data_IF_274344935742
#
_entry.id   IF_274344935742
#
_cell.length_a   1.000
_cell.length_b   1.000
_cell.length_c   1.000
_cell.angle_alpha   90.00
_cell.angle_beta   90.00
_cell.angle_gamma   90.00
#
_symmetry.space_group_name_H-M   'P 1'
#
loop_
_entity.id
_entity.type
_entity.pdbx_description
1 polymer ?
#
# COMPACT_ATOMS: atom_id res chain seq x y z
N UNK A 1 -6.90 -20.32 6.23
CA UNK A 1 -7.03 -19.49 7.08
C UNK A 1 -6.77 -18.19 6.74
N UNK A 2 -7.34 -17.26 6.22
CA UNK A 2 -7.36 -15.78 5.97
C UNK A 2 -6.47 -15.48 6.26
N UNK A 3 -5.00 -15.05 5.40
CA UNK A 3 -3.70 -14.25 5.89
C UNK A 3 -4.24 -12.94 6.40
N UNK A 4 -4.75 -12.21 5.91
CA UNK A 4 -5.67 -11.60 6.08
C UNK A 4 -6.35 -10.86 7.88
N UNK A 5 -7.04 -11.70 7.91
CA UNK A 5 -7.77 -11.98 9.28
C UNK A 5 -5.92 -12.21 10.09
N UNK A 6 -5.16 -13.04 9.42
CA UNK A 6 -4.26 -12.96 10.71
C UNK A 6 -3.23 -12.25 11.01
N UNK A 7 -3.55 -11.30 9.87
CA UNK A 7 -2.59 -10.06 10.56
C UNK A 7 -3.74 -9.06 11.25
N UNK A 8 -4.44 -9.25 10.87
CA UNK A 8 -5.69 -8.05 11.51
C UNK A 8 -5.56 -8.74 13.35
N UNK A 9 -5.49 -9.95 13.62
CA UNK A 9 -5.47 -10.65 14.87
C UNK A 9 -4.35 -9.92 15.35
N UNK A 10 -2.95 -10.19 14.93
CA UNK A 10 -1.67 -10.18 15.52
C UNK A 10 -1.51 -8.20 15.34
N UNK A 11 -2.10 -7.25 14.81
CA UNK A 11 -2.28 -6.02 14.95
C UNK A 11 -2.94 -5.52 16.25
N UNK A 12 -4.22 -6.49 16.55
CA UNK A 12 -5.25 -6.24 18.00
C UNK A 12 -4.43 -6.42 18.78
N UNK A 13 -3.66 -7.65 19.35
CA UNK A 13 -3.04 -8.25 20.17
C UNK A 13 -1.36 -7.11 20.66
N UNK A 14 -0.87 -6.14 18.91
CA UNK A 14 0.07 -5.36 19.74
C UNK A 14 -0.33 -4.25 20.11
N UNK A 15 -1.86 -3.36 19.67
CA UNK A 15 -2.43 -2.76 20.04
C UNK A 15 -2.59 -2.03 21.89
N UNK A 16 -2.29 -1.43 22.19
CA UNK A 16 -2.29 -0.20 23.43
C UNK A 16 -3.62 -0.15 23.78
N UNK A 17 -4.51 0.75 22.84
CA UNK A 17 -5.62 1.31 22.49
C UNK A 17 -7.25 -0.02 22.75
N UNK A 18 -7.68 0.08 23.45
CA UNK A 18 -9.09 -0.69 23.41
C UNK A 18 -9.91 -0.84 22.54
N UNK A 19 -9.81 0.35 22.10
CA UNK A 19 -10.81 0.97 20.51
C UNK A 19 -10.50 0.31 19.40
N UNK A 20 -8.78 0.58 19.28
CA UNK A 20 -8.11 0.14 18.44
C UNK A 20 -8.08 -1.29 18.62
N UNK A 21 -7.98 -2.33 19.58
CA UNK A 21 -8.04 -3.68 19.37
C UNK A 21 -8.98 -4.27 19.16
N UNK A 22 -10.42 -3.64 19.79
CA UNK A 22 -11.80 -4.39 19.16
C UNK A 22 -12.11 -4.03 17.66
N UNK A 23 -11.50 -3.05 16.98
CA UNK A 23 -12.10 -2.70 16.05
C UNK A 23 -11.29 -3.53 15.00
N UNK A 24 -10.01 -4.01 15.03
CA UNK A 24 -8.99 -4.82 14.59
C UNK A 24 -9.93 -6.47 14.94
N UNK A 25 -10.53 -6.59 15.88
CA UNK A 25 -10.80 -7.19 16.34
C UNK A 25 -11.81 -8.33 15.35
N UNK A 26 -12.62 -7.39 15.04
CA UNK A 26 -14.21 -7.13 14.36
C UNK A 26 -13.48 -7.05 12.54
N UNK A 27 -12.75 -6.42 12.51
CA UNK A 27 -12.00 -6.37 10.86
C UNK A 27 -11.15 -7.82 10.75
N UNK A 28 -11.01 -8.68 11.62
CA UNK A 28 -10.17 -9.99 11.25
C UNK A 28 -11.69 -11.04 11.32
N UNK A 29 -12.43 -10.69 11.86
CA UNK A 29 -13.77 -11.53 11.98
C UNK A 29 -14.55 -11.56 10.39
N UNK A 30 -14.34 -10.25 9.92
CA UNK A 30 -14.87 -9.64 8.44
C UNK A 30 -14.56 -10.42 7.64
N UNK A 31 -13.19 -10.46 7.85
CA UNK A 31 -12.10 -10.90 7.00
C UNK A 31 -12.27 -12.44 7.11
N UNK A 32 -11.97 -13.23 8.00
CA UNK A 32 -12.58 -14.35 8.44
C UNK A 32 -13.80 -14.75 7.48
N UNK A 33 -15.16 -14.44 7.60
CA UNK A 33 -15.88 -14.55 6.79
C UNK A 33 -16.04 -14.10 5.47
N UNK A 34 -14.64 -13.73 4.86
CA UNK A 34 -15.03 -13.19 3.42
C UNK A 34 -15.77 -11.46 3.13
N UNK A 35 -16.24 -11.44 3.90
CA UNK A 35 -17.00 -10.16 3.51
C UNK A 35 -16.40 -8.85 3.85
N UNK A 36 -15.07 -9.31 4.22
CA UNK A 36 -14.14 -7.54 3.82
C UNK A 36 -13.78 -7.13 2.38
N UNK A 37 -14.25 -6.89 1.83
CA UNK A 37 -13.95 -6.13 0.70
C UNK A 37 -13.44 -5.20 0.46
N UNK A 38 -12.11 -4.96 0.31
CA UNK A 38 -10.88 -4.17 0.29
C UNK A 38 -11.16 -3.42 -1.22
N UNK A 39 -11.10 -2.29 -1.37
CA UNK A 39 -11.05 -2.08 -2.75
C UNK A 39 -9.31 -1.99 -2.78
N UNK A 40 -9.01 -2.99 -3.55
CA UNK A 40 -7.64 -3.36 -3.94
C UNK A 40 -7.36 -2.32 -5.08
N UNK A 41 -7.28 -1.19 -4.83
CA UNK A 41 -6.24 -0.32 -5.44
C UNK A 41 -5.15 -1.57 -5.82
N UNK A 42 -5.30 -2.02 -7.17
CA UNK A 42 -4.37 -3.25 -7.69
C UNK A 42 -3.20 -1.92 -7.80
N UNK A 43 -1.80 -2.42 -7.05
CA UNK A 43 -0.93 -1.28 -7.48
C UNK A 43 -0.63 -2.00 -8.93
N UNK A 44 -1.67 -1.20 -10.21
CA UNK A 44 -0.91 -1.27 -11.54
C UNK A 44 0.34 -0.95 -11.73
N UNK A 45 1.71 -1.83 -11.48
CA UNK A 45 2.76 -1.65 -11.56
C UNK A 45 2.62 -0.88 -12.90
N UNK A 46 3.54 0.26 -12.93
CA UNK A 46 3.37 1.23 -14.20
C UNK A 46 4.13 0.27 -14.90
N UNK A 47 3.82 0.20 -16.34
CA UNK A 47 4.52 -0.77 -17.01
C UNK A 47 6.05 -0.25 -17.36
N UNK A 48 6.82 -1.25 -17.18
CA UNK A 48 8.18 -1.24 -17.19
C UNK A 48 8.40 -0.70 -18.58
N UNK A 49 8.93 0.15 -19.10
CA UNK A 49 9.02 0.52 -20.29
C UNK A 49 9.96 -0.43 -20.62
N UNK A 50 10.02 -1.35 -22.02
CA UNK A 50 11.09 -1.90 -22.53
C UNK A 50 11.95 -1.17 -22.82
N UNK A 51 12.84 -0.93 -22.52
CA UNK A 51 14.06 -0.49 -22.80
C UNK A 51 14.85 -1.61 -24.07
N UNK A 52 14.16 -1.75 -24.92
CA UNK A 52 14.96 -1.73 -26.51
C UNK A 52 16.35 -1.26 -26.06
N UNK A 53 17.47 -1.77 -25.95
CA UNK A 53 18.76 -1.46 -26.21
C UNK A 53 19.29 -0.91 -27.43
N UNK A 54 19.15 0.03 -27.84
CA UNK A 54 19.65 0.49 -29.26
C UNK A 54 19.20 1.90 -29.87
N UNK A 55 19.08 3.25 -28.59
CA UNK A 55 18.99 4.56 -29.39
C UNK A 55 19.33 5.45 -28.14
N UNK A 56 20.28 6.61 -28.51
CA UNK A 56 20.19 7.41 -27.11
C UNK A 56 19.51 8.92 -27.85
N UNK A 57 18.32 8.91 -27.39
CA UNK A 57 17.34 10.29 -27.88
C UNK A 57 16.96 10.53 -26.36
N UNK A 58 17.78 11.30 -25.90
CA UNK A 58 17.03 12.60 -25.13
C UNK A 58 16.64 12.32 -23.41
N UNK A 59 17.81 12.68 -22.41
CA UNK A 59 17.36 12.88 -21.17
C UNK A 59 16.25 13.58 -20.82
N UNK A 60 15.02 12.96 -20.77
CA UNK A 60 14.08 13.74 -19.80
C UNK A 60 14.01 12.95 -18.10
N UNK A 61 13.87 14.08 -17.21
CA UNK A 61 14.09 13.62 -16.15
C UNK A 61 13.32 12.94 -15.06
N UNK A 62 13.59 12.46 -14.09
CA UNK A 62 12.61 11.55 -12.84
C UNK A 62 13.42 11.26 -12.04
N UNK A 63 14.54 12.02 -11.42
CA UNK A 63 14.84 12.28 -9.95
C UNK A 63 14.19 12.67 -9.40
N UNK A 64 14.20 11.61 -8.26
CA UNK A 64 13.13 11.97 -6.61
C UNK A 64 13.44 13.60 -6.14
N UNK A 65 14.32 14.32 -6.64
CA UNK A 65 15.09 15.68 -5.85
C UNK A 65 14.43 17.02 -6.41
N UNK A 66 13.43 16.87 -7.58
CA UNK A 66 12.84 18.55 -7.30
C UNK A 66 11.75 19.12 -7.03
N UNK A 67 11.92 19.08 -5.44
CA UNK A 67 10.10 19.79 -4.18
C UNK A 67 10.59 21.40 -4.27
N UNK A 68 11.99 21.26 -4.98
CA UNK A 68 12.47 23.37 -5.14
C UNK A 68 11.12 24.08 -5.94
N UNK A 69 10.05 23.39 -6.42
CA UNK A 69 9.49 24.06 -7.41
C UNK A 69 7.87 24.52 -6.13
N UNK A 70 7.74 24.66 -5.00
CA UNK A 70 6.71 24.35 -4.29
C UNK A 70 6.36 25.88 -3.25
N UNK A 71 7.65 26.18 -3.39
CA UNK A 71 7.87 27.84 -2.49
C UNK A 71 7.24 27.61 -1.21
N UNK A 72 7.91 26.46 -0.04
CA UNK A 72 7.58 26.43 0.80
C UNK A 72 8.88 26.78 1.50
N UNK A 73 9.46 27.91 1.10
CA UNK A 73 10.90 28.97 2.34
C UNK A 73 10.24 30.65 2.86
#
# INVERSE_FOLDING_TARGET
MNARALRYKQLAFKSTDAKTAQLLRMLADEAERGVLVTTDRLKVKPPTPTIEQGRPAGSNCTSLADWSRFGLT
#
